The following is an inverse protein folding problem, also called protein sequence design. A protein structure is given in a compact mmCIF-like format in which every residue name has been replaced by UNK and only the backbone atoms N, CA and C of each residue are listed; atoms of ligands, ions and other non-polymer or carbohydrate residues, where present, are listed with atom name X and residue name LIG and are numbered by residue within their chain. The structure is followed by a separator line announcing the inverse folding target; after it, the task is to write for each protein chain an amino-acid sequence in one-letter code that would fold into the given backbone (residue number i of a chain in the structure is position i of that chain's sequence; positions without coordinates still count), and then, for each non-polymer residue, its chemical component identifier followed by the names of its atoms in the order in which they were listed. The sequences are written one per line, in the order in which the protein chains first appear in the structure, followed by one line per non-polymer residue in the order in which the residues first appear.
data_IF_322985859461
#
_entry.id   IF_322985859461
#
_cell.length_a   1.000
_cell.length_b   1.000
_cell.length_c   1.000
_cell.angle_alpha   90.00
_cell.angle_beta   90.00
_cell.angle_gamma   90.00
#
_symmetry.space_group_name_H-M   'P 1'
#
loop_
_entity.id
_entity.type
_entity.pdbx_description
1 polymer ?
#
# COMPACT_ATOMS: atom_id res chain seq x y z
N UNK A 1 12.99 -3.74 -0.46
CA UNK A 1 12.19 -3.93 -1.72
C UNK A 1 11.79 -2.30 -1.65
N UNK A 2 12.44 -1.41 -2.06
CA UNK A 2 12.03 -0.07 -2.00
C UNK A 2 9.81 0.16 -2.17
N UNK A 3 9.37 1.29 -1.48
CA UNK A 3 8.16 1.50 -1.78
C UNK A 3 7.59 1.93 -3.98
N UNK A 4 6.70 1.44 -4.07
CA UNK A 4 6.39 1.38 -5.37
C UNK A 4 6.33 3.64 -5.16
N UNK A 5 6.13 3.66 -6.26
CA UNK A 5 5.35 5.35 -6.12
C UNK A 5 3.99 5.52 -6.52
N UNK A 6 3.49 6.73 -6.28
CA UNK A 6 2.13 6.74 -6.98
C UNK A 6 1.36 6.70 -7.86
N UNK A 7 1.92 6.78 -8.73
CA UNK A 7 2.01 6.45 -10.26
C UNK A 7 1.86 5.17 -10.35
N UNK A 8 2.85 4.31 -10.13
CA UNK A 8 2.91 2.63 -9.75
C UNK A 8 1.17 2.10 -9.31
N UNK A 9 1.71 2.34 -7.98
CA UNK A 9 0.28 2.39 -7.32
C UNK A 9 -0.70 2.57 -7.49
N UNK A 10 -0.87 3.51 -8.29
CA UNK A 10 -2.49 4.21 -9.48
C UNK A 10 -2.75 3.03 -10.78
N UNK A 11 -2.09 2.75 -11.15
CA UNK A 11 -1.52 1.61 -12.31
C UNK A 11 -1.89 0.63 -11.87
N UNK A 12 -1.73 -0.09 -10.36
CA UNK A 12 -2.03 -1.70 -10.17
C UNK A 12 -3.37 -1.34 -9.56
N UNK A 13 -3.76 -0.43 -8.95
CA UNK A 13 -5.41 -0.48 -8.85
C UNK A 13 -5.96 -0.06 -10.14
N UNK A 14 -6.08 0.30 -11.21
CA UNK A 14 -6.43 0.10 -12.51
C UNK A 14 -6.70 -1.19 -12.85
N UNK A 15 -5.08 -1.64 -12.80
CA UNK A 15 -5.16 -2.88 -13.41
C UNK A 15 -6.18 -4.56 -12.53
N UNK A 16 -6.22 -4.14 -11.26
CA UNK A 16 -7.41 -4.89 -10.07
C UNK A 16 -8.56 -4.35 -11.06
N UNK A 17 -9.14 -3.47 -11.18
CA UNK A 17 -10.48 -3.03 -11.75
C UNK A 17 -10.91 -3.62 -13.26
N UNK A 18 -9.59 -3.86 -14.04
CA UNK A 18 -9.65 -4.17 -15.62
C UNK A 18 -9.43 -5.25 -15.58
N UNK A 19 -8.91 -6.13 -14.36
CA UNK A 19 -8.98 -7.61 -14.77
C UNK A 19 -10.29 -8.54 -14.28
N UNK A 20 -11.07 -7.80 -13.94
CA UNK A 20 -12.64 -8.49 -13.85
C UNK A 20 -13.32 -7.48 -14.50
N UNK A 21 -13.32 -6.70 -15.39
CA UNK A 21 -14.08 -5.53 -16.36
C UNK A 21 -14.65 -6.64 -17.43
N UNK A 22 -15.44 -6.63 -18.07
CA UNK A 22 -16.22 -7.24 -19.34
C UNK A 22 -15.74 -9.44 -19.30
N UNK A 23 -15.52 -9.80 -18.07
CA UNK A 23 -15.82 -11.32 -18.00
C UNK A 23 -16.82 -11.76 -17.37
N UNK A 24 -17.42 -12.69 -17.67
CA UNK A 24 -18.77 -13.29 -17.07
C UNK A 24 -18.44 -14.01 -15.96
N UNK A 25 -18.10 -13.51 -14.88
CA UNK A 25 -17.50 -14.04 -13.46
C UNK A 25 -18.76 -13.55 -12.16
N UNK A 26 -18.68 -14.36 -11.36
CA UNK A 26 -19.69 -14.44 -10.01
C UNK A 26 -19.39 -12.69 -9.40
N UNK A 27 -20.04 -11.91 -9.26
CA UNK A 27 -19.56 -10.38 -9.08
C UNK A 27 -19.35 -10.42 -7.45
N UNK A 28 -20.00 -11.64 -6.81
CA UNK A 28 -18.92 -11.49 -5.05
C UNK A 28 -17.59 -12.16 -4.99
N UNK A 29 -17.39 -13.55 -5.94
CA UNK A 29 -15.50 -13.77 -6.42
C UNK A 29 -14.86 -12.24 -7.12
N UNK A 30 -14.94 -11.67 -7.95
CA UNK A 30 -14.88 -10.51 -8.24
C UNK A 30 -14.33 -9.81 -7.94
N UNK A 31 -15.19 -9.28 -6.99
CA UNK A 31 -15.09 -7.98 -5.61
C UNK A 31 -13.99 -8.66 -4.75
N UNK A 32 -13.99 -10.05 -4.16
CA UNK A 32 -12.72 -10.21 -3.80
C UNK A 32 -11.78 -10.41 -4.22
N UNK A 33 -11.44 -10.49 -5.63
CA UNK A 33 -10.25 -10.84 -6.18
C UNK A 33 -9.60 -9.57 -6.01
N UNK A 34 -10.69 -8.51 -6.79
CA UNK A 34 -10.32 -6.81 -6.89
C UNK A 34 -9.86 -6.42 -5.15
N UNK A 35 -10.45 -6.98 -4.28
CA UNK A 35 -10.12 -5.86 -3.07
C UNK A 35 -8.68 -6.48 -2.68
N UNK A 36 -8.22 -7.85 -2.57
CA UNK A 36 -7.17 -8.61 -2.61
C UNK A 36 -5.74 -8.00 -2.90
N UNK A 37 -6.18 -7.66 -4.64
CA UNK A 37 -5.14 -7.23 -5.19
C UNK A 37 -5.17 -5.78 -4.87
N UNK A 38 -5.81 -4.56 -4.36
CA UNK A 38 -5.93 -3.32 -4.04
C UNK A 38 -4.91 -4.02 -2.86
N UNK A 39 -5.43 -4.21 -2.06
CA UNK A 39 -4.64 -4.69 -0.49
C UNK A 39 -3.00 -4.66 -1.33
N UNK A 40 -3.25 -5.96 -2.03
CA UNK A 40 -1.45 -6.34 -2.32
C UNK A 40 -0.65 -4.72 -3.03
N UNK A 41 -1.30 -4.40 -3.67
CA UNK A 41 -0.98 -2.81 -4.41
C UNK A 41 -0.53 -1.86 -3.21
N UNK A 42 -1.67 -1.14 -2.19
CA UNK A 42 -1.31 -0.60 -0.87
C UNK A 42 0.12 -1.06 -0.23
N UNK A 43 0.12 -2.27 0.24
CA UNK A 43 1.20 -3.13 0.75
C UNK A 43 2.43 -2.78 -0.12
N UNK A 44 2.70 -2.88 -0.87
CA UNK A 44 4.11 -2.31 -2.08
C UNK A 44 3.99 -0.88 -1.86
N UNK A 45 3.29 -0.20 -1.82
CA UNK A 45 2.66 1.28 -2.07
C UNK A 45 3.90 1.83 -0.07
N UNK A 46 3.23 0.79 0.64
CA UNK A 46 3.60 1.16 2.14
C UNK A 46 4.92 0.42 2.50
N UNK A 47 5.40 -0.32 2.20
CA UNK A 47 6.59 -1.47 3.09
C UNK A 47 7.76 -0.80 2.06
N UNK A 48 8.63 -0.51 2.92
CA UNK A 48 9.88 0.22 2.20
C UNK A 48 9.50 1.67 2.51
N UNK A 49 8.84 2.38 2.83
CA UNK A 49 8.83 3.75 2.46
C UNK A 49 9.41 4.53 3.65
N UNK A 50 9.73 5.50 3.65
CA UNK A 50 10.81 6.11 4.28
C UNK A 50 9.83 7.12 4.99
N UNK A 51 9.57 7.29 6.22
CA UNK A 51 8.64 8.19 7.55
C UNK A 51 8.94 9.06 8.21
N UNK A 52 8.91 9.56 8.74
CA UNK A 52 9.31 10.57 9.74
C UNK A 52 8.54 10.40 10.87
N UNK A 53 9.28 9.83 11.76
CA UNK A 53 9.18 9.46 13.55
C UNK A 53 9.04 9.90 14.54
N UNK A 54 8.00 10.53 14.72
CA UNK A 54 8.69 11.43 16.67
C UNK A 54 8.70 10.94 17.28
N UNK A 55 9.07 10.63 18.28
CA UNK A 55 9.20 10.06 19.58
C UNK A 55 9.75 10.29 20.84
N UNK A 56 10.01 10.50 21.94
CA UNK A 56 9.77 10.98 23.20
C UNK A 56 11.63 10.33 23.90
N UNK A 57 12.28 11.57 23.79
CA UNK A 57 13.71 11.09 24.52
C UNK A 57 13.48 10.58 26.05
N UNK A 58 14.45 9.72 26.44
CA UNK A 58 14.46 9.12 27.78
C UNK A 58 14.56 10.62 28.86
N UNK A 59 14.43 11.92 28.27
CA UNK A 59 14.39 12.94 29.28
C UNK A 59 13.14 14.40 29.10
N UNK A 60 12.20 13.62 27.84
CA UNK A 60 11.00 14.30 28.29
C UNK A 60 10.99 15.17 26.68
N UNK A 61 12.19 15.46 25.79
CA UNK A 61 11.51 15.95 24.59
C UNK A 61 11.14 15.13 23.33
N UNK A 62 10.43 15.80 22.81
CA UNK A 62 10.57 15.15 21.35
C UNK A 62 11.53 15.14 20.68
N UNK A 63 11.79 13.73 19.67
CA UNK A 63 12.87 13.75 19.03
C UNK A 63 12.23 12.96 17.64
N UNK A 64 13.15 13.63 16.51
CA UNK A 64 12.42 13.50 15.14
C UNK A 64 13.49 12.40 14.45
N UNK A 65 13.00 11.63 13.89
CA UNK A 65 13.89 10.57 13.37
C UNK A 65 13.23 10.14 12.19
N UNK A 66 13.81 9.29 11.33
CA UNK A 66 13.85 8.61 10.08
C UNK A 66 13.27 7.32 9.83
N UNK A 67 12.52 6.40 9.53
CA UNK A 67 12.55 4.88 9.68
C UNK A 67 11.50 4.34 8.32
N UNK A 68 11.80 3.34 8.07
CA UNK A 68 11.61 2.38 7.14
C UNK A 68 10.02 1.53 7.95
N UNK A 69 9.02 1.39 6.81
CA UNK A 69 8.10 0.84 6.74
C UNK A 69 8.16 -0.88 6.87
N UNK A 70 8.15 -1.71 7.91
CA UNK A 70 9.03 -3.31 7.34
C UNK A 70 7.81 -4.24 7.14
N UNK A 71 6.61 -4.29 7.51
CA UNK A 71 5.93 -5.37 7.28
C UNK A 71 4.37 -5.22 7.99
#
# INVERSE_FOLDING_TARGET
MAAITKAQLAQKIKEAFDADSDVQVNPSEARKRQADKIADAISLFVIGRETIVTGTSATGGAVTGTGIIKE
#
